data_IF_599825754973
#
_entry.id   IF_599825754973
#
_cell.length_a   1.000
_cell.length_b   1.000
_cell.length_c   1.000
_cell.angle_alpha   90.00
_cell.angle_beta   90.00
_cell.angle_gamma   90.00
#
_symmetry.space_group_name_H-M   'P 1'
#
loop_
_entity.id
_entity.type
_entity.pdbx_description
1 polymer ?
#
# COMPACT_ATOMS: atom_id res chain seq x y z
N UNK A 1 1.29 12.48 8.92
CA UNK A 1 2.39 11.76 8.31
C UNK A 1 2.57 11.93 6.69
N UNK A 2 3.82 12.00 6.12
CA UNK A 2 4.00 11.66 4.92
C UNK A 2 4.49 10.45 4.32
N UNK A 3 4.38 9.91 2.97
CA UNK A 3 4.88 8.87 2.27
C UNK A 3 6.18 9.29 2.07
N UNK A 4 7.45 8.91 2.17
CA UNK A 4 8.53 9.13 1.54
C UNK A 4 8.60 9.27 -0.17
N UNK A 5 8.59 10.67 -0.22
CA UNK A 5 8.37 10.92 -1.96
C UNK A 5 9.57 10.59 -3.37
N UNK A 6 10.91 9.83 -2.70
CA UNK A 6 11.60 8.95 -3.18
C UNK A 6 11.43 7.63 -3.20
N UNK A 7 10.61 6.94 -2.73
CA UNK A 7 10.71 5.93 -2.50
C UNK A 7 10.96 5.11 -4.12
N UNK A 8 10.47 5.39 -4.69
CA UNK A 8 10.69 4.41 -6.16
C UNK A 8 12.22 4.09 -6.63
N UNK A 9 13.09 5.46 -5.92
CA UNK A 9 14.28 5.58 -6.54
C UNK A 9 15.16 4.96 -5.19
N UNK A 10 14.81 5.06 -4.11
CA UNK A 10 15.51 4.80 -2.73
C UNK A 10 15.35 3.11 -2.42
N UNK A 11 14.54 2.48 -2.74
CA UNK A 11 13.82 1.26 -2.32
C UNK A 11 13.74 -0.05 -3.46
N UNK A 12 13.82 -1.04 -2.91
CA UNK A 12 13.77 -2.20 -3.64
C UNK A 12 12.51 -2.64 -4.33
N UNK A 13 12.11 -2.45 -5.73
CA UNK A 13 10.52 -2.62 -5.84
C UNK A 13 10.62 -4.41 -5.99
N UNK A 14 9.45 -5.17 -5.40
CA UNK A 14 9.23 -6.47 -5.63
C UNK A 14 7.56 -6.63 -6.08
N UNK A 15 7.60 -7.40 -7.31
CA UNK A 15 6.17 -7.45 -7.85
C UNK A 15 5.21 -7.93 -7.14
N UNK A 16 4.24 -8.20 -6.88
CA UNK A 16 3.10 -8.69 -6.12
C UNK A 16 1.75 -8.33 -6.48
N UNK A 17 1.13 -9.32 -6.91
CA UNK A 17 -0.66 -9.43 -6.94
C UNK A 17 -0.59 -8.22 -8.54
N UNK A 18 -0.24 -7.79 -9.62
CA UNK A 18 0.07 -6.91 -10.27
C UNK A 18 0.57 -5.48 -9.67
N UNK A 19 0.92 -5.19 -8.68
CA UNK A 19 1.51 -4.31 -7.94
C UNK A 19 3.14 -4.12 -7.79
N UNK A 20 3.80 -2.78 -7.55
CA UNK A 20 5.24 -3.52 -7.33
C UNK A 20 5.03 -2.43 -5.53
N UNK A 21 5.84 -3.57 -4.59
CA UNK A 21 5.98 -3.20 -3.62
C UNK A 21 7.52 -2.82 -3.17
N UNK A 22 7.11 -1.61 -2.79
CA UNK A 22 8.70 -0.90 -2.57
C UNK A 22 8.66 -1.65 -0.54
N UNK A 23 10.50 -1.97 -0.69
CA UNK A 23 10.65 -2.49 0.87
C UNK A 23 12.38 -1.69 0.98
N UNK A 24 12.47 -1.00 2.43
CA UNK A 24 14.08 -0.13 2.23
C UNK A 24 14.65 -0.96 2.85
N UNK A 25 14.68 -2.07 3.44
CA UNK A 25 15.40 -3.33 4.40
C UNK A 25 14.35 -3.63 5.28
N UNK A 26 13.67 -4.74 5.72
CA UNK A 26 13.75 -6.00 6.49
C UNK A 26 13.30 -5.13 7.48
N UNK A 27 11.70 -6.53 7.72
CA UNK A 27 10.68 -6.38 8.42
C UNK A 27 9.14 -5.56 8.47
N UNK A 28 9.35 -4.76 7.20
CA UNK A 28 8.67 -3.61 6.63
C UNK A 28 7.76 -3.70 5.81
N UNK A 29 6.52 -3.94 6.08
CA UNK A 29 5.29 -4.31 4.89
C UNK A 29 5.30 -3.47 3.63
N UNK A 30 5.86 -2.33 3.97
CA UNK A 30 6.27 -1.62 2.61
C UNK A 30 5.39 -0.72 2.33
N UNK A 31 5.66 0.02 0.79
CA UNK A 31 4.86 1.01 0.32
C UNK A 31 4.16 0.00 -1.07
N UNK A 32 2.82 0.01 -1.19
CA UNK A 32 2.34 -0.66 -2.65
C UNK A 32 1.72 0.11 -3.16
N UNK A 33 1.99 0.15 -5.13
CA UNK A 33 1.90 0.51 -5.90
C UNK A 33 2.50 2.06 -6.41
N UNK A 34 2.49 2.39 -7.50
CA UNK A 34 2.97 3.67 -8.28
C UNK A 34 2.45 4.68 -8.44
N UNK A 35 1.48 5.00 -8.90
CA UNK A 35 0.86 6.18 -9.53
C UNK A 35 -0.35 6.41 -8.15
N UNK A 36 -0.91 5.84 -7.65
CA UNK A 36 -1.36 5.39 -6.54
C UNK A 36 -1.09 4.46 -4.62
N UNK A 37 -0.21 5.23 -4.12
CA UNK A 37 0.70 4.38 -3.22
C UNK A 37 0.75 3.78 -1.91
N UNK A 38 0.62 3.19 -1.15
CA UNK A 38 0.31 3.12 0.17
C UNK A 38 1.09 2.49 1.07
N UNK A 39 1.34 3.35 2.08
CA UNK A 39 2.45 2.77 3.41
C UNK A 39 2.09 2.06 4.29
N UNK A 40 1.94 0.87 4.28
CA UNK A 40 1.31 -0.26 4.81
C UNK A 40 1.88 -0.42 6.36
N UNK A 41 3.30 0.30 6.95
CA UNK A 41 3.86 -0.17 7.59
C UNK A 41 3.26 1.09 8.57
N UNK A 42 2.83 2.64 8.33
CA UNK A 42 2.01 3.98 8.52
C UNK A 42 0.83 3.35 8.49
N UNK A 43 0.15 2.60 7.83
CA UNK A 43 -1.34 2.15 7.90
C UNK A 43 -2.18 2.25 8.87
N UNK A 44 -3.11 3.36 9.76
CA UNK A 44 -3.88 3.12 10.74
C UNK A 44 -5.15 2.70 10.12
N UNK A 45 -5.84 1.10 10.18
CA UNK A 45 -6.73 1.04 8.83
C UNK A 45 -8.20 2.10 9.15
N UNK A 46 -7.90 3.38 8.97
CA UNK A 46 -8.86 4.24 8.60
C UNK A 46 -9.79 4.10 7.42
N UNK A 47 -9.77 3.67 6.74
CA UNK A 47 -9.93 3.67 5.37
C UNK A 47 -10.40 4.95 4.79
N UNK A 48 -10.12 5.75 5.03
CA UNK A 48 -10.14 7.07 4.59
C UNK A 48 -9.92 7.46 3.32
N UNK A 49 -9.17 6.56 2.59
CA UNK A 49 -8.75 6.40 1.18
C UNK A 49 -9.55 5.79 0.47
N UNK A 50 -10.21 5.32 0.84
CA UNK A 50 -11.37 4.71 0.50
C UNK A 50 -12.72 5.40 -0.09
N UNK A 51 -13.05 5.38 1.49
CA UNK A 51 -14.08 6.80 1.03
C UNK A 51 -14.21 7.73 -0.02
N UNK A 52 -12.96 8.49 0.07
CA UNK A 52 -12.67 9.52 -0.55
C UNK A 52 -12.49 9.94 -1.91
N UNK A 53 -12.43 8.19 -2.25
CA UNK A 53 -11.63 8.27 -3.60
C UNK A 53 -12.79 8.19 -4.47
N UNK A 54 -13.32 8.86 -5.76
CA UNK A 54 -14.51 8.84 -6.62
C UNK A 54 -14.10 7.77 -7.75
N UNK A 55 -13.36 6.87 -7.46
CA UNK A 55 -13.43 5.99 -8.59
C UNK A 55 -13.03 4.17 -8.27
N UNK A 56 -12.94 4.30 -7.02
CA UNK A 56 -12.61 2.75 -5.79
C UNK A 56 -11.73 2.03 -6.12
N UNK A 57 -10.41 3.22 -6.39
CA UNK A 57 -8.96 2.46 -6.38
C UNK A 57 -8.74 1.26 -5.33
N UNK A 58 -9.21 1.24 -4.36
CA UNK A 58 -8.59 0.55 -2.98
C UNK A 58 -9.79 -0.13 -2.66
N UNK A 59 -9.87 -1.50 -1.80
CA UNK A 59 -10.60 -2.55 -1.26
C UNK A 59 -10.11 -3.08 -0.35
N UNK A 60 -10.80 -3.08 1.01
CA UNK A 60 -10.03 -3.56 2.37
C UNK A 60 -10.68 -4.89 2.48
N UNK A 61 -9.12 -5.52 1.96
CA UNK A 61 -8.97 -7.14 2.57
C UNK A 61 -8.76 -7.61 4.13
N UNK A 62 -9.29 -7.73 5.08
CA UNK A 62 -9.43 -8.59 6.20
C UNK A 62 -8.09 -9.73 6.25
N UNK A 63 -7.09 -9.68 6.58
CA UNK A 63 -6.63 -11.21 6.17
C UNK A 63 -6.13 -11.82 7.87
N UNK A 64 -6.86 -13.05 7.72
CA UNK A 64 -7.38 -13.37 8.93
C UNK A 64 -6.03 -13.80 9.86
N UNK A 65 -5.12 -13.88 9.13
CA UNK A 65 -3.25 -13.95 9.40
C UNK A 65 -2.78 -12.57 10.18
N UNK A 66 -3.48 -11.87 9.83
CA UNK A 66 -2.32 -10.57 10.30
C UNK A 66 -3.99 -9.04 10.71
N UNK A 67 -3.57 -8.83 12.21
CA UNK A 67 -4.32 -7.83 12.58
C UNK A 67 -4.31 -6.35 11.45
N UNK A 68 -3.35 -6.23 10.71
CA UNK A 68 -3.03 -5.27 9.59
C UNK A 68 -3.79 -5.17 8.71
N UNK A 69 -5.21 -4.53 7.68
CA UNK A 69 -5.32 -4.38 6.91
C UNK A 69 -4.78 -4.27 5.95
N UNK A 70 -4.78 -5.22 4.85
CA UNK A 70 -4.29 -4.54 3.78
C UNK A 70 -5.60 -4.59 2.66
N UNK A 71 -4.52 -3.66 1.83
CA UNK A 71 -5.23 -3.06 0.44
C UNK A 71 -5.33 -3.29 -0.38
N UNK A 72 -6.17 -3.71 -0.97
CA UNK A 72 -6.44 -3.84 -2.69
C UNK A 72 -5.86 -3.16 -3.50
N UNK A 73 -5.48 -2.61 -4.30
CA UNK A 73 -5.36 -1.62 -5.85
C UNK A 73 -6.13 -2.22 -6.66
N UNK A 74 -7.31 -2.34 -6.81
CA UNK A 74 -8.47 -2.54 -8.00
C UNK A 74 -7.97 -1.44 -9.22
N UNK A 75 -6.93 -1.79 -10.16
CA UNK A 75 -6.92 -1.07 -11.30
C UNK A 75 -7.99 -1.64 -12.34
N UNK A 76 -8.67 -0.83 -13.24
CA UNK A 76 -9.26 -1.36 -14.16
C UNK A 76 -8.65 -1.97 -15.54
#
# INVERSE_FOLDING_TARGET
MALDPNFQTNWVATALQNLNVWKDHSCNLGIYGTDAALDFDWRIGDAACIEVCPVYVFDVQCQAACPKFAIRVSKP
#
